data_IF_517098863034
#
_entry.id   IF_517098863034
#
_cell.length_a   1.000
_cell.length_b   1.000
_cell.length_c   1.000
_cell.angle_alpha   90.00
_cell.angle_beta   90.00
_cell.angle_gamma   90.00
#
_symmetry.space_group_name_H-M   'P 1'
#
loop_
_entity.id
_entity.type
_entity.pdbx_description
1 polymer ?
#
# COMPACT_ATOMS: atom_id res chain seq x y z
N UNK A 1 6.01 22.20 2.05
CA UNK A 1 5.73 20.70 2.57
C UNK A 1 4.64 19.67 1.38
N UNK A 2 4.89 18.70 1.37
CA UNK A 2 3.74 17.55 0.69
C UNK A 2 2.90 16.95 1.32
N UNK A 3 1.52 16.98 1.31
CA UNK A 3 0.80 15.31 2.04
C UNK A 3 0.94 14.32 0.98
N UNK A 4 1.57 13.27 1.52
CA UNK A 4 1.38 11.80 0.71
C UNK A 4 0.12 11.28 1.57
N UNK A 5 -1.44 11.54 0.96
CA UNK A 5 -2.56 10.84 1.14
C UNK A 5 -2.25 9.30 0.50
N UNK A 6 -2.49 8.40 1.35
CA UNK A 6 -2.22 6.69 0.85
C UNK A 6 -3.33 5.59 1.34
N UNK A 7 -3.25 4.81 0.87
CA UNK A 7 -4.13 3.88 1.51
C UNK A 7 -3.49 1.76 1.27
N UNK A 8 -3.61 1.55 2.25
CA UNK A 8 -3.20 -0.07 1.99
C UNK A 8 -4.05 -1.28 1.91
N UNK A 9 -4.44 -2.16 0.63
CA UNK A 9 -5.02 -3.41 1.07
C UNK A 9 -4.01 -4.19 1.36
N UNK A 10 -5.06 -5.23 2.01
CA UNK A 10 -4.25 -6.64 2.81
C UNK A 10 -4.63 -7.34 2.04
N UNK A 11 -4.09 -8.74 1.93
CA UNK A 11 -4.71 -10.17 2.14
C UNK A 11 -5.41 -10.32 3.49
N UNK A 12 -6.57 -10.85 2.93
CA UNK A 12 -7.61 -11.16 4.17
C UNK A 12 -8.94 -11.66 4.17
N UNK A 13 -9.07 -12.92 5.34
CA UNK A 13 -10.29 -13.99 5.06
C UNK A 13 -11.12 -13.81 5.46
N UNK A 14 -12.47 -14.40 5.60
CA UNK A 14 -13.86 -13.56 5.67
C UNK A 14 -14.18 -14.26 7.61
N UNK A 15 -13.80 -15.92 7.90
CA UNK A 15 -13.99 -15.88 9.13
C UNK A 15 -12.63 -16.45 10.01
N UNK A 16 -11.44 -16.19 9.42
CA UNK A 16 -10.39 -16.81 10.12
C UNK A 16 -9.64 -14.95 10.38
N UNK A 17 -8.68 -15.17 11.64
CA UNK A 17 -8.13 -14.09 11.95
C UNK A 17 -7.02 -14.69 10.98
N UNK A 18 -6.05 -14.18 10.46
CA UNK A 18 -5.05 -14.04 9.96
C UNK A 18 -4.39 -13.30 9.94
N UNK A 19 -2.68 -13.81 9.57
CA UNK A 19 -1.71 -12.43 9.83
C UNK A 19 -1.71 -11.65 8.41
N UNK A 20 -2.53 -10.29 7.77
CA UNK A 20 -2.27 -9.57 7.08
C UNK A 20 -1.00 -9.24 6.66
N UNK A 21 -0.79 -9.27 5.13
CA UNK A 21 0.30 -8.69 3.94
C UNK A 21 -0.28 -7.86 3.26
N UNK A 22 0.48 -6.83 2.91
CA UNK A 22 0.21 -5.68 2.41
C UNK A 22 0.22 -6.16 0.71
N UNK A 23 -0.96 -6.07 0.11
CA UNK A 23 -1.01 -6.54 -1.51
C UNK A 23 -1.06 -5.21 -2.32
N UNK A 24 -1.34 -3.83 -1.94
CA UNK A 24 -1.14 -2.85 -2.63
C UNK A 24 -1.24 -2.03 -2.04
N UNK A 25 -0.31 -0.42 -2.44
CA UNK A 25 -0.17 0.50 -2.27
C UNK A 25 -0.73 1.49 -2.98
N UNK A 26 -1.50 2.38 -2.79
CA UNK A 26 -2.08 3.40 -3.47
C UNK A 26 -1.66 5.06 -2.81
N UNK A 27 -1.23 5.81 -3.31
CA UNK A 27 -1.22 6.98 -2.45
C UNK A 27 -1.11 8.24 -3.85
N UNK A 28 -1.71 9.39 -3.32
CA UNK A 28 -1.66 10.85 -3.74
C UNK A 28 -0.87 11.90 -3.09
N UNK A 29 -0.23 12.17 -3.77
CA UNK A 29 1.10 13.31 -3.25
C UNK A 29 0.37 15.00 -3.65
N UNK A 30 0.11 15.42 -2.71
CA UNK A 30 -0.77 16.73 -2.67
C UNK A 30 -0.25 17.79 -1.73
N UNK A 31 -0.41 18.96 -2.98
CA UNK A 31 0.60 20.88 -2.22
C UNK A 31 -0.05 21.41 -1.26
N UNK A 32 0.22 22.66 -0.44
CA UNK A 32 0.15 23.06 0.15
C UNK A 32 -1.50 23.92 0.01
N UNK A 33 -1.78 24.01 -1.53
CA UNK A 33 -3.16 24.45 -1.79
C UNK A 33 -4.14 23.43 -1.94
N UNK A 34 -3.66 22.21 -1.09
CA UNK A 34 -4.53 20.84 -1.70
C UNK A 34 -4.57 20.59 -3.32
N UNK A 35 -3.64 20.53 -3.76
CA UNK A 35 -3.83 20.38 -5.24
C UNK A 35 -3.33 18.89 -5.57
N UNK A 36 -4.11 17.85 -6.10
CA UNK A 36 -3.36 16.59 -6.78
C UNK A 36 -1.45 16.95 -7.42
N UNK A 37 -0.56 16.30 -6.95
CA UNK A 37 0.54 17.26 -7.90
C UNK A 37 0.94 15.51 -8.75
N UNK A 38 0.98 14.37 -8.12
CA UNK A 38 1.17 13.27 -8.84
C UNK A 38 0.15 12.24 -7.95
N UNK A 39 0.28 10.83 -8.30
CA UNK A 39 -0.26 9.39 -7.64
C UNK A 39 0.88 8.77 -7.83
N UNK A 40 1.00 7.40 -7.22
CA UNK A 40 1.79 6.36 -7.16
C UNK A 40 0.43 4.86 -6.59
N UNK A 41 0.84 4.11 -7.82
CA UNK A 41 0.13 2.92 -7.12
C UNK A 41 1.19 1.71 -7.37
N UNK A 42 1.33 0.70 -6.45
CA UNK A 42 2.07 -0.47 -7.04
C UNK A 42 1.18 -1.84 -6.23
N UNK A 43 1.19 -3.25 -6.54
CA UNK A 43 0.65 -4.47 -5.68
C UNK A 43 1.96 -4.32 -5.32
N UNK A 44 1.55 -5.68 -4.47
CA UNK A 44 2.72 -6.25 -3.76
C UNK A 44 2.41 -7.79 -3.53
N UNK A 45 3.51 -8.26 -3.90
CA UNK A 45 3.39 -10.05 -3.52
C UNK A 45 3.32 -10.55 -2.06
N UNK A 46 2.51 -10.86 -1.34
CA UNK A 46 2.47 -11.66 -0.30
C UNK A 46 3.20 -12.98 -0.34
N UNK A 47 3.84 -13.09 0.63
CA UNK A 47 4.81 -14.30 0.94
C UNK A 47 4.61 -15.34 1.72
N UNK A 48 3.47 -15.01 3.18
CA UNK A 48 2.70 -15.88 4.02
C UNK A 48 1.91 -16.37 3.19
N UNK A 49 0.67 -16.12 2.49
CA UNK A 49 -0.11 -16.24 1.82
C UNK A 49 -0.21 -16.01 0.39
N UNK A 50 0.72 -16.51 -0.58
CA UNK A 50 0.63 -16.09 -1.68
C UNK A 50 -0.81 -15.98 -2.22
N UNK A 51 -1.59 -16.92 -2.20
CA UNK A 51 -2.68 -17.28 -2.83
C UNK A 51 -3.80 -16.54 -2.18
N UNK A 52 -4.41 -15.21 -2.74
CA UNK A 52 -5.62 -14.86 -2.25
C UNK A 52 -6.68 -15.29 -2.07
N UNK A 53 -7.68 -15.08 -1.07
CA UNK A 53 -8.84 -15.58 -0.94
C UNK A 53 -9.73 -15.42 -1.85
N UNK A 54 -11.12 -16.08 -2.13
CA UNK A 54 -12.30 -15.27 -2.81
C UNK A 54 -12.83 -13.98 -2.41
N UNK A 55 -13.00 -13.96 -1.09
CA UNK A 55 -13.48 -13.21 0.00
C UNK A 55 -12.66 -12.07 -0.31
N UNK A 56 -10.86 -12.12 0.08
CA UNK A 56 -10.40 -10.60 -0.50
C UNK A 56 -10.33 -10.31 -2.02
N UNK A 57 -9.95 -11.04 -3.36
CA UNK A 57 -10.92 -10.59 -4.62
C UNK A 57 -11.93 -10.16 -4.28
N UNK A 58 -12.89 -10.25 -3.89
CA UNK A 58 -14.07 -9.74 -4.08
C UNK A 58 -14.15 -8.43 -3.16
N UNK A 59 -13.77 -8.34 -2.27
CA UNK A 59 -13.73 -7.05 -1.12
C UNK A 59 -12.48 -6.22 -1.71
N UNK A 60 -10.76 -6.50 -2.43
CA UNK A 60 -10.90 -5.59 -2.87
C UNK A 60 -10.35 -5.14 -4.78
N UNK A 61 -10.99 -6.42 -4.97
CA UNK A 61 -10.97 -6.53 -6.56
C UNK A 61 -10.13 -6.92 -7.07
N UNK A 62 -8.67 -6.98 -6.79
CA UNK A 62 -7.23 -7.50 -6.71
C UNK A 62 -7.24 -9.06 -6.93
N UNK A 63 -6.95 -9.19 -8.38
CA UNK A 63 -6.83 -10.64 -8.96
C UNK A 63 -5.42 -11.28 -8.50
N UNK A 64 -5.41 -12.49 -8.45
CA UNK A 64 -3.96 -13.48 -8.30
C UNK A 64 -2.70 -12.68 -9.13
N UNK A 65 -3.50 -12.97 -10.56
CA UNK A 65 -2.15 -12.13 -11.63
C UNK A 65 -1.49 -10.95 -11.31
N UNK A 66 -2.12 -10.30 -10.71
CA UNK A 66 -1.50 -8.63 -10.06
C UNK A 66 -0.75 -8.52 -9.30
N UNK A 67 -1.25 -9.92 -8.05
CA UNK A 67 -0.13 -9.74 -7.06
C UNK A 67 1.65 -11.07 -7.48
N UNK A 68 1.05 -11.98 -8.34
CA UNK A 68 2.42 -12.49 -9.07
C UNK A 68 3.43 -12.33 -9.65
N UNK A 69 2.84 -11.37 -10.08
CA UNK A 69 4.12 -10.66 -10.75
C UNK A 69 4.66 -9.02 -10.23
N UNK A 70 3.78 -9.06 -9.02
CA UNK A 70 4.28 -7.63 -8.33
C UNK A 70 5.94 -8.26 -7.41
N UNK A 71 6.29 -6.67 -6.87
CA UNK A 71 7.56 -6.47 -6.25
C UNK A 71 7.24 -7.08 -5.03
N UNK A 72 8.51 -7.25 -4.06
CA UNK A 72 8.10 -8.43 -2.80
C UNK A 72 7.93 -6.57 -1.62
N UNK A 73 7.21 -6.53 -0.98
CA UNK A 73 7.29 -5.45 -0.13
C UNK A 73 8.65 -5.09 0.27
N UNK A 74 9.69 -5.07 0.44
CA UNK A 74 10.53 -4.46 0.71
C UNK A 74 10.92 -3.55 -0.68
N UNK A 75 10.48 -3.90 -1.62
CA UNK A 75 10.77 -3.18 -2.96
C UNK A 75 9.92 -2.07 -3.36
N UNK A 76 8.46 -2.86 -3.12
CA UNK A 76 7.35 -1.91 -3.31
C UNK A 76 7.31 -0.71 -2.13
N UNK A 77 7.79 -0.77 -1.03
CA UNK A 77 8.13 0.58 0.06
C UNK A 77 9.48 1.13 -0.33
N UNK A 78 10.47 0.63 -1.00
CA UNK A 78 11.30 1.54 -1.32
C UNK A 78 11.18 2.05 -2.58
N UNK A 79 10.12 1.80 -3.70
CA UNK A 79 9.81 2.15 -4.43
C UNK A 79 8.94 3.41 -4.15
N UNK A 80 7.82 3.42 -3.15
CA UNK A 80 7.25 4.28 -2.82
C UNK A 80 8.08 5.56 -1.78
N UNK A 81 9.12 5.26 -1.23
CA UNK A 81 10.14 6.50 -0.66
C UNK A 81 10.50 7.35 -1.88
N UNK A 82 11.14 6.25 -2.87
CA UNK A 82 11.76 7.23 -4.11
C UNK A 82 10.66 7.87 -4.67
N UNK A 83 9.52 7.58 -4.74
CA UNK A 83 8.56 8.25 -5.52
C UNK A 83 8.05 9.60 -4.46
N UNK A 84 8.02 9.63 -3.21
CA UNK A 84 7.86 10.70 -2.27
C UNK A 84 8.66 11.46 -2.70
N UNK A 85 9.84 11.43 -2.68
CA UNK A 85 11.40 11.79 -2.51
C UNK A 85 11.70 12.50 -0.88
N UNK A 86 12.72 13.65 -1.56
CA UNK A 86 13.34 14.47 0.05
C UNK A 86 12.84 15.27 0.23
N UNK A 87 11.79 15.67 -0.23
CA UNK A 87 11.50 17.33 0.44
C UNK A 87 10.63 16.45 1.43
N UNK A 88 10.32 17.70 2.27
CA UNK A 88 9.93 17.53 3.65
C UNK A 88 7.92 16.97 3.29
N UNK A 89 7.88 16.14 4.31
CA UNK A 89 6.50 15.44 3.52
C UNK A 89 5.58 15.02 5.20
N UNK A 90 4.13 15.00 5.08
CA UNK A 90 3.61 14.41 5.87
C UNK A 90 3.00 12.90 5.47
N UNK A 91 2.63 11.89 5.58
CA UNK A 91 1.85 10.91 5.64
C UNK A 91 0.55 10.35 6.05
N UNK A 92 -0.37 10.30 5.21
CA UNK A 92 -1.95 10.78 5.66
C UNK A 92 -2.49 9.17 5.36
N UNK A 93 -2.57 8.84 6.44
CA UNK A 93 -4.14 7.66 6.21
C UNK A 93 -5.07 7.84 6.73
N UNK A 94 -6.08 7.24 6.26
CA UNK A 94 -7.62 6.59 6.92
C UNK A 94 -7.22 5.58 8.04
N UNK A 95 -7.32 6.02 9.00
CA UNK A 95 -7.40 5.01 10.42
C UNK A 95 -5.78 4.72 11.14
N UNK A 96 -5.66 3.89 11.51
CA UNK A 96 -4.39 3.68 12.47
C UNK A 96 -3.82 2.27 11.89
N UNK A 97 -4.32 2.02 10.75
CA UNK A 97 -3.77 0.67 10.21
C UNK A 97 -2.69 0.79 9.26
N UNK A 98 -1.92 1.29 9.63
CA UNK A 98 -0.53 1.44 9.19
C UNK A 98 0.99 0.38 9.65
N UNK A 99 1.69 0.09 8.92
CA UNK A 99 2.86 -0.90 8.99
C UNK A 99 3.62 0.58 10.00
N UNK A 100 4.51 -0.09 10.75
CA UNK A 100 5.61 0.12 11.22
C UNK A 100 6.43 1.04 10.36
N UNK A 101 7.12 -0.08 9.34
CA UNK A 101 7.91 0.09 8.55
C UNK A 101 7.70 1.26 7.31
N UNK A 102 6.48 1.81 7.43
CA UNK A 102 6.16 3.10 6.52
C UNK A 102 6.97 4.26 7.18
N UNK A 103 7.43 4.11 8.56
CA UNK A 103 7.63 4.97 9.16
C UNK A 103 8.90 5.07 10.31
N UNK A 104 9.46 4.12 9.67
CA UNK A 104 11.03 3.80 9.54
C UNK A 104 11.84 5.10 8.77
N UNK A 105 13.29 5.58 9.71
CA UNK A 105 14.19 6.20 8.80
C UNK A 105 14.37 5.82 7.73
#
# INVERSE_FOLDING_TARGET
MTYIIFDLETTCEEKRRVQNETIEIGAVKVDEAGQAVDTFQTFVRPVIRPVLSGFCTQLTTIRQKEVDTAPFFPQAVASFRRWIGEEAYMLCSWGFYVPPALFAP
#
